data_IF_931902246832
#
_entry.id   IF_931902246832
#
_cell.length_a   1.000
_cell.length_b   1.000
_cell.length_c   1.000
_cell.angle_alpha   90.00
_cell.angle_beta   90.00
_cell.angle_gamma   90.00
#
_symmetry.space_group_name_H-M   'P 1'
#
loop_
_entity.id
_entity.type
_entity.pdbx_description
1 polymer ?
#
# COMPACT_ATOMS: atom_id res chain seq x y z
N UNK A 1 84.38 12.92 24.75
CA UNK A 1 83.30 13.62 25.48
C UNK A 1 82.27 14.25 24.65
N UNK A 2 82.42 15.39 24.27
CA UNK A 2 81.32 16.33 23.44
C UNK A 2 81.03 15.75 22.16
N UNK A 3 82.14 15.80 21.05
CA UNK A 3 81.60 14.57 20.12
C UNK A 3 80.39 13.45 20.26
N UNK A 4 80.61 12.44 20.82
CA UNK A 4 79.30 12.01 20.74
C UNK A 4 78.65 11.61 21.53
N UNK A 5 78.24 12.69 22.47
CA UNK A 5 77.28 13.38 23.08
C UNK A 5 76.21 14.02 21.85
N UNK A 6 77.05 14.20 20.84
CA UNK A 6 76.63 14.70 19.59
C UNK A 6 75.65 13.67 18.91
N UNK A 7 76.66 12.90 18.92
CA UNK A 7 75.98 11.49 17.53
C UNK A 7 75.28 11.22 18.69
N UNK A 8 75.14 10.58 19.89
CA UNK A 8 73.79 10.57 20.53
C UNK A 8 72.64 11.14 20.46
N UNK A 9 72.70 12.08 20.45
CA UNK A 9 71.54 13.22 20.17
C UNK A 9 70.68 13.20 19.16
N UNK A 10 71.79 12.86 17.74
CA UNK A 10 70.97 12.70 16.28
C UNK A 10 70.57 11.67 16.43
N UNK A 11 71.12 10.56 16.70
CA UNK A 11 70.77 9.23 16.83
C UNK A 11 69.25 9.15 17.06
N UNK A 12 69.02 9.72 18.55
CA UNK A 12 67.59 9.86 19.44
C UNK A 12 66.54 10.24 18.59
N UNK A 13 67.13 11.78 17.72
CA UNK A 13 65.93 12.42 16.94
C UNK A 13 65.77 11.87 15.58
N UNK A 14 66.55 11.10 15.12
CA UNK A 14 66.30 9.93 14.10
C UNK A 14 65.51 9.13 14.53
N UNK A 15 65.73 8.42 15.70
CA UNK A 15 64.73 7.29 16.05
C UNK A 15 63.55 7.69 16.13
N UNK A 16 63.12 8.98 17.00
CA UNK A 16 62.08 9.48 17.27
C UNK A 16 60.84 10.60 16.05
N UNK A 17 62.02 10.54 14.95
CA UNK A 17 61.49 11.03 13.80
C UNK A 17 60.33 9.79 12.76
N UNK A 18 61.48 8.87 12.73
CA UNK A 18 60.65 7.81 12.10
C UNK A 18 59.48 7.27 12.80
N UNK A 19 58.85 7.25 13.91
CA UNK A 19 57.77 6.80 14.29
C UNK A 19 56.31 7.17 14.08
N UNK A 20 56.47 8.31 13.58
CA UNK A 20 55.47 9.23 13.32
C UNK A 20 54.34 8.71 12.37
N UNK A 21 54.34 7.57 11.62
CA UNK A 21 53.34 7.23 10.11
C UNK A 21 53.01 5.81 10.51
N UNK A 22 52.40 5.24 11.26
CA UNK A 22 51.96 4.33 11.28
C UNK A 22 49.92 4.12 11.67
N UNK A 23 49.51 5.38 12.61
CA UNK A 23 48.32 5.08 12.88
C UNK A 23 47.18 5.90 11.91
N UNK A 24 47.25 6.17 10.77
CA UNK A 24 46.53 7.00 9.60
C UNK A 24 45.38 5.65 9.62
N UNK A 25 44.37 5.51 10.37
CA UNK A 25 43.11 4.34 10.26
C UNK A 25 42.39 4.80 9.17
N UNK A 26 41.99 4.20 8.09
CA UNK A 26 41.14 4.47 7.18
C UNK A 26 39.49 5.31 7.75
N UNK A 27 39.33 6.39 7.23
CA UNK A 27 37.94 7.00 7.26
C UNK A 27 37.11 6.10 6.74
N UNK A 28 36.56 5.53 7.00
CA UNK A 28 35.20 5.36 6.39
C UNK A 28 33.29 5.71 6.96
N UNK A 29 32.72 6.20 5.89
CA UNK A 29 31.43 6.81 6.18
C UNK A 29 30.45 5.39 6.75
N UNK A 30 30.03 5.74 8.14
CA UNK A 30 29.16 4.79 8.42
C UNK A 30 27.67 5.55 8.52
N UNK A 31 26.31 5.08 7.83
CA UNK A 31 25.25 6.25 8.65
C UNK A 31 24.38 5.25 9.60
N UNK A 32 24.41 6.20 10.57
CA UNK A 32 23.15 4.32 12.11
C UNK A 32 21.70 4.20 11.22
N UNK A 33 21.46 3.08 10.99
CA UNK A 33 20.17 2.23 10.60
C UNK A 33 19.44 2.62 11.96
N UNK A 34 18.39 3.44 11.03
CA UNK A 34 17.05 3.45 12.16
C UNK A 34 16.12 2.53 12.12
N UNK A 35 15.68 1.77 12.83
CA UNK A 35 14.06 1.22 12.22
C UNK A 35 12.91 1.99 12.41
N UNK A 36 12.48 2.33 11.70
CA UNK A 36 11.31 3.22 11.09
C UNK A 36 10.14 2.15 10.39
N UNK A 37 9.12 2.25 11.26
CA UNK A 37 8.15 1.71 10.91
C UNK A 37 7.51 1.76 9.08
N UNK A 38 7.11 1.57 8.04
CA UNK A 38 7.39 1.08 7.29
C UNK A 38 6.04 1.14 6.81
N UNK A 39 5.07 2.32 6.99
CA UNK A 39 3.85 1.79 7.11
C UNK A 39 3.17 1.85 5.49
N UNK A 40 3.38 0.95 4.53
CA UNK A 40 3.42 0.38 3.42
C UNK A 40 1.96 0.45 3.12
N UNK A 41 1.18 1.56 2.69
CA UNK A 41 -0.23 1.60 2.30
C UNK A 41 -0.29 1.39 0.84
N UNK A 42 -0.67 -0.05 1.30
CA UNK A 42 -0.96 -0.49 -0.02
C UNK A 42 -2.54 0.17 -0.36
N UNK A 43 -2.72 1.13 -1.50
CA UNK A 43 -3.91 1.44 -2.36
C UNK A 43 -4.44 0.02 -2.92
N UNK A 44 -5.25 -0.90 -3.14
CA UNK A 44 -6.22 -1.27 -3.52
C UNK A 44 -7.20 -0.70 -4.39
N UNK A 45 -6.91 -0.14 -5.41
CA UNK A 45 -8.31 -0.05 -6.55
C UNK A 45 -9.26 -1.14 -6.60
N UNK A 46 -10.30 -1.30 -5.83
CA UNK A 46 -11.67 -2.40 -6.07
C UNK A 46 -12.56 -1.71 -6.96
N UNK A 47 -13.38 -2.35 -7.95
CA UNK A 47 -14.33 -2.08 -8.69
C UNK A 47 -15.36 -2.81 -7.70
N UNK A 48 -16.13 -1.54 -7.03
CA UNK A 48 -17.24 -1.72 -6.61
C UNK A 48 -18.74 -2.45 -7.42
N UNK A 49 -18.54 -3.65 -7.62
CA UNK A 49 -19.61 -4.22 -8.28
C UNK A 49 -21.21 -4.92 -7.77
N UNK A 50 -21.64 -4.68 -8.00
CA UNK A 50 -23.02 -5.12 -7.67
C UNK A 50 -22.59 -6.61 -7.10
N UNK A 51 -22.99 -7.17 -6.21
CA UNK A 51 -23.31 -8.59 -5.67
C UNK A 51 -24.31 -9.65 -6.98
N UNK A 52 -25.52 -9.05 -6.85
CA UNK A 52 -26.32 -9.80 -7.52
C UNK A 52 -27.63 -8.91 -8.39
N UNK A 53 -27.63 -9.11 -9.25
CA UNK A 53 -28.55 -8.64 -10.34
C UNK A 53 -29.17 -9.27 -10.80
N UNK A 54 -30.73 -9.69 -10.63
CA UNK A 54 -31.97 -10.17 -11.26
C UNK A 54 -32.42 -9.38 -11.85
N UNK A 55 -32.82 -9.65 -13.36
CA UNK A 55 -33.93 -9.16 -14.24
C UNK A 55 -35.51 -10.24 -14.32
N UNK A 56 -36.45 -9.10 -13.82
CA UNK A 56 -37.93 -9.64 -13.47
C UNK A 56 -38.50 -9.72 -14.51
N UNK A 57 -39.06 -10.75 -14.92
CA UNK A 57 -39.62 -10.90 -16.30
C UNK A 57 -41.27 -11.29 -16.17
N UNK A 58 -42.38 -10.97 -16.60
CA UNK A 58 -43.77 -11.77 -16.68
C UNK A 58 -43.87 -12.75 -17.40
N UNK A 59 -44.11 -13.89 -16.70
CA UNK A 59 -44.45 -15.06 -16.69
C UNK A 59 -45.46 -15.20 -17.93
N UNK A 60 -46.12 -14.66 -17.60
CA UNK A 60 -47.61 -14.66 -19.19
C UNK A 60 -47.41 -13.18 -19.97
N UNK A 61 -48.09 -13.70 -20.94
CA UNK A 61 -48.29 -12.13 -21.59
C UNK A 61 -49.99 -11.88 -21.28
N UNK A 62 -50.23 -10.29 -21.36
CA UNK A 62 -51.28 -9.78 -20.66
C UNK A 62 -51.33 -8.23 -20.82
N UNK A 63 -52.65 -7.99 -20.79
CA UNK A 63 -52.98 -6.52 -20.67
C UNK A 63 -52.22 -5.59 -19.20
N UNK A 64 -51.45 -4.77 -18.91
CA UNK A 64 -51.51 -4.56 -17.38
C UNK A 64 -52.17 -3.38 -17.64
N UNK A 65 -52.87 -3.84 -16.21
CA UNK A 65 -54.34 -2.77 -15.48
C UNK A 65 -53.24 -2.01 -14.54
N UNK A 66 -52.31 -2.00 -14.05
CA UNK A 66 -51.53 -0.70 -13.22
C UNK A 66 -50.08 -1.21 -12.66
N UNK A 67 -49.16 -0.72 -12.58
CA UNK A 67 -47.76 -0.44 -12.52
C UNK A 67 -48.01 0.53 -11.12
N UNK A 68 -47.58 -0.59 -9.95
CA UNK A 68 -47.25 -0.37 -8.62
C UNK A 68 -46.29 0.76 -8.00
N UNK A 69 -44.79 0.54 -9.06
CA UNK A 69 -43.41 1.42 -8.86
C UNK A 69 -43.33 1.93 -9.95
N UNK A 70 -42.43 3.15 -9.41
CA UNK A 70 -41.44 3.88 -10.46
C UNK A 70 -39.96 3.38 -10.62
N UNK A 71 -39.59 4.23 -11.91
CA UNK A 71 -37.81 3.99 -12.15
C UNK A 71 -37.13 4.49 -10.78
N UNK A 72 -36.29 3.79 -9.98
CA UNK A 72 -35.63 3.94 -8.80
C UNK A 72 -36.21 3.72 -7.74
N UNK A 73 -37.22 3.50 -7.54
CA UNK A 73 -37.61 3.00 -6.38
C UNK A 73 -37.43 1.30 -6.02
N UNK A 74 -37.21 1.63 -4.52
CA UNK A 74 -36.97 0.27 -3.51
C UNK A 74 -37.44 -0.83 -3.29
N UNK A 75 -37.57 -1.68 -3.78
CA UNK A 75 -38.63 -2.89 -3.52
C UNK A 75 -37.89 -4.33 -2.81
N UNK A 76 -39.01 -4.82 -1.92
CA UNK A 76 -38.30 -6.14 -1.26
C UNK A 76 -39.37 -7.14 -2.12
N UNK A 77 -38.39 -8.25 -1.93
CA UNK A 77 -38.39 -10.21 -2.39
C UNK A 77 -40.39 -9.98 -1.94
N UNK A 78 -41.31 -9.90 -2.36
CA UNK A 78 -42.61 -10.29 -2.88
C UNK A 78 -43.20 -9.17 -2.24
N UNK A 79 -42.74 -7.95 -3.00
CA UNK A 79 -43.53 -6.87 -3.39
C UNK A 79 -44.13 -7.10 -4.45
N UNK A 80 -45.68 -6.68 -4.75
CA UNK A 80 -46.60 -6.53 -6.22
C UNK A 80 -45.89 -4.95 -6.65
N UNK A 81 -45.36 -5.19 -8.06
CA UNK A 81 -44.71 -4.60 -8.83
C UNK A 81 -46.08 -4.29 -10.39
N UNK A 82 -46.69 -4.82 -10.41
CA UNK A 82 -47.86 -4.83 -11.41
C UNK A 82 -48.73 -5.83 -11.26
N UNK A 83 -49.81 -5.21 -12.10
CA UNK A 83 -51.31 -6.09 -11.91
C UNK A 83 -51.78 -6.11 -13.64
N UNK A 84 -51.54 -7.76 -13.89
CA UNK A 84 -52.41 -7.81 -15.50
C UNK A 84 -54.15 -7.86 -15.14
N UNK A 85 -54.62 -7.45 -16.32
CA UNK A 85 -55.73 -7.51 -16.26
C UNK A 85 -56.86 -8.74 -16.31
N UNK A 86 -57.46 -9.72 -15.57
CA UNK A 86 -57.89 -10.52 -15.14
C UNK A 86 -58.90 -10.89 -16.41
N UNK A 87 -59.16 -9.80 -17.48
CA UNK A 87 -60.69 -10.55 -18.06
C UNK A 87 -60.53 -11.74 -19.04
N UNK A 88 -59.19 -12.22 -19.39
CA UNK A 88 -59.08 -13.46 -19.81
C UNK A 88 -58.09 -14.58 -19.82
N UNK A 89 -57.84 -14.36 -18.30
CA UNK A 89 -56.95 -15.91 -17.55
C UNK A 89 -57.83 -16.91 -16.57
N UNK A 90 -59.33 -16.20 -16.56
CA UNK A 90 -59.95 -17.53 -15.60
C UNK A 90 -60.67 -18.32 -16.89
N UNK A 91 -60.03 -19.61 -17.45
CA UNK A 91 -60.77 -20.80 -17.69
C UNK A 91 -59.73 -22.04 -17.15
#
# INVERSE_FOLDING_TARGET
ALVGLAILIYVIIAVRSGQKHKNAGTVVEISNVSREELVTTVSGSGVADTQEKEEIRAEITGLISKIHVLEGDWVKKGDLLLTFNDRHFRR
#
